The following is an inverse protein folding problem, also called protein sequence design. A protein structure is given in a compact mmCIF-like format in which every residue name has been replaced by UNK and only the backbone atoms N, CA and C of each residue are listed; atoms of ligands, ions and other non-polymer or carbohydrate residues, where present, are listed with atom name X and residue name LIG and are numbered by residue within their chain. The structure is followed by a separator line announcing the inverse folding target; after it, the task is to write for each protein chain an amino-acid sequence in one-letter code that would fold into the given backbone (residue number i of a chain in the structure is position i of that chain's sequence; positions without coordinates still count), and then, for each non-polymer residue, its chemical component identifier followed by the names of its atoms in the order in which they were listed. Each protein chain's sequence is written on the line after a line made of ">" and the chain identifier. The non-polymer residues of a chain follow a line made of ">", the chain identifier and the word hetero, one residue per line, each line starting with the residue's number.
data_IF_334546056249
#
_entry.id   IF_334546056249
#
_cell.length_a   1.000
_cell.length_b   1.000
_cell.length_c   1.000
_cell.angle_alpha   90.00
_cell.angle_beta   90.00
_cell.angle_gamma   90.00
#
_symmetry.space_group_name_H-M   'P 1'
#
loop_
_entity.id
_entity.type
_entity.pdbx_description
1 polymer ?
#
# COMPACT_ATOMS: atom_id res chain seq x y z
N UNK A 1 -18.25 -14.54 4.83
CA UNK A 1 -17.17 -13.36 4.64
C UNK A 1 -19.06 -12.22 3.66
N UNK A 2 -18.40 -10.90 4.58
CA UNK A 2 -19.21 -9.72 4.53
C UNK A 2 -20.14 -9.25 3.14
N UNK A 3 -18.80 -9.62 2.62
CA UNK A 3 -18.48 -9.23 0.92
C UNK A 3 -18.75 -10.34 -0.09
N UNK A 4 -18.91 -11.62 0.31
CA UNK A 4 -18.85 -12.29 -0.71
C UNK A 4 -19.40 -12.14 -2.17
N UNK A 5 -18.61 -12.43 -3.37
CA UNK A 5 -19.04 -12.02 -4.62
C UNK A 5 -19.75 -10.69 -4.90
N UNK A 6 -20.07 -10.02 -4.06
CA UNK A 6 -19.86 -8.53 -4.21
C UNK A 6 -19.11 -7.73 -4.98
N UNK A 7 -19.90 -6.17 -5.72
CA UNK A 7 -18.78 -5.51 -6.24
C UNK A 7 -17.79 -4.78 -4.99
N UNK A 8 -17.95 -4.71 -3.93
CA UNK A 8 -17.09 -4.60 -2.55
C UNK A 8 -16.23 -5.00 -2.71
N UNK A 9 -15.90 -6.60 -2.38
CA UNK A 9 -14.95 -7.22 -2.51
C UNK A 9 -13.73 -7.39 -3.90
N UNK A 10 -14.61 -7.09 -5.05
CA UNK A 10 -13.76 -6.68 -5.68
C UNK A 10 -12.62 -5.47 -5.43
N UNK A 11 -13.54 -4.54 -5.11
CA UNK A 11 -12.77 -3.44 -5.04
C UNK A 11 -11.68 -3.41 -3.77
N UNK A 12 -12.16 -4.24 -3.04
CA UNK A 12 -11.29 -4.23 -1.49
C UNK A 12 -9.89 -5.21 -1.94
N UNK A 13 -9.96 -6.24 -2.74
CA UNK A 13 -8.98 -6.65 -3.83
C UNK A 13 -8.25 -5.84 -4.67
N UNK A 14 -8.55 -4.90 -5.56
CA UNK A 14 -8.42 -4.00 -6.15
C UNK A 14 -7.83 -2.88 -5.64
N UNK A 15 -8.10 -2.45 -4.56
CA UNK A 15 -7.31 -1.57 -3.36
C UNK A 15 -6.14 -1.88 -2.61
N UNK A 16 -6.28 -3.83 -2.02
CA UNK A 16 -5.42 -4.09 -1.79
C UNK A 16 -3.94 -4.42 -2.77
N UNK A 17 -3.98 -4.80 -3.87
CA UNK A 17 -3.20 -4.93 -5.06
C UNK A 17 -2.52 -3.20 -5.35
N UNK A 18 -3.37 -2.39 -5.33
CA UNK A 18 -3.11 -1.07 -5.36
C UNK A 18 -2.11 -0.47 -4.74
N UNK A 19 -2.35 -0.75 -3.26
CA UNK A 19 -1.47 -0.52 -2.13
C UNK A 19 -0.66 -1.27 -2.29
N UNK A 20 -0.50 -2.11 -2.40
CA UNK A 20 0.64 -2.91 -2.31
C UNK A 20 2.15 -2.93 -3.36
N UNK A 21 1.48 -2.14 -4.57
CA UNK A 21 2.07 -2.00 -5.65
C UNK A 21 2.69 -0.35 -5.32
N UNK A 22 2.19 0.33 -4.70
CA UNK A 22 2.26 1.41 -4.41
C UNK A 22 3.58 1.85 -3.64
N UNK A 23 3.30 1.00 -2.15
CA UNK A 23 4.55 0.81 -1.45
C UNK A 23 5.97 0.58 -2.43
N UNK A 24 5.68 -0.59 -2.95
CA UNK A 24 7.04 -1.01 -3.57
C UNK A 24 7.90 -0.20 -4.42
N UNK A 25 6.65 0.59 -5.09
CA UNK A 25 7.18 1.86 -6.06
C UNK A 25 7.52 2.78 -5.13
N UNK A 26 7.21 3.63 -4.06
CA UNK A 26 7.84 4.57 -3.30
C UNK A 26 9.03 3.80 -2.59
N UNK A 27 9.14 2.68 -1.97
CA UNK A 27 10.27 1.80 -1.94
C UNK A 27 12.00 2.00 -2.08
N UNK A 28 11.31 1.88 -4.13
CA UNK A 28 12.04 2.05 -5.61
C UNK A 28 12.68 3.51 -4.97
N UNK A 29 11.78 4.45 -5.08
CA UNK A 29 11.82 5.81 -5.24
C UNK A 29 12.35 6.31 -4.22
N UNK A 30 12.65 6.07 -2.88
CA UNK A 30 13.35 6.11 -1.98
C UNK A 30 14.85 5.59 -2.03
N UNK A 31 14.75 3.96 -2.34
CA UNK A 31 16.21 4.16 -2.86
C UNK A 31 17.31 4.68 -4.27
N UNK A 32 16.52 5.32 -5.34
CA UNK A 32 17.01 5.79 -5.67
C UNK A 32 16.89 7.89 -5.19
N UNK A 33 15.90 8.03 -4.53
CA UNK A 33 16.43 9.57 -3.94
C UNK A 33 17.55 9.20 -3.03
N UNK A 34 17.56 8.53 -2.07
CA UNK A 34 19.25 8.19 -1.34
C UNK A 34 20.23 7.95 -2.18
N UNK A 35 20.67 7.33 -3.63
CA UNK A 35 21.47 7.32 -3.95
C UNK A 35 21.95 8.42 -5.04
N UNK A 36 21.22 9.36 -4.45
CA UNK A 36 21.00 11.09 -5.50
C UNK A 36 21.26 12.05 -4.63
N UNK A 37 21.31 11.44 -3.52
CA UNK A 37 21.94 12.60 -2.07
C UNK A 37 20.56 13.46 -1.59
N UNK A 38 19.48 13.07 -2.18
CA UNK A 38 18.15 13.25 -1.84
C UNK A 38 17.47 13.14 -0.73
N UNK A 39 18.41 12.87 0.91
CA UNK A 39 18.11 12.44 2.23
C UNK A 39 16.67 12.52 2.38
N UNK A 40 16.32 13.82 2.65
CA UNK A 40 14.93 14.44 2.69
C UNK A 40 13.68 13.40 2.06
N UNK A 41 13.85 13.67 0.53
CA UNK A 41 13.06 13.35 -0.27
C UNK A 41 13.11 11.51 0.08
N UNK A 42 13.78 10.97 0.61
CA UNK A 42 13.65 9.74 -0.01
C UNK A 42 13.16 8.74 1.94
N UNK A 43 13.26 9.74 2.77
CA UNK A 43 12.69 9.28 3.80
C UNK A 43 10.96 9.87 3.81
N UNK A 44 11.12 11.11 2.77
CA UNK A 44 9.40 11.13 2.60
C UNK A 44 8.72 9.80 1.83
N UNK A 45 9.54 8.97 0.87
CA UNK A 45 9.24 7.84 0.51
C UNK A 45 8.87 6.87 1.02
N UNK A 46 10.02 6.71 1.69
CA UNK A 46 9.76 5.69 2.98
C UNK A 46 8.97 6.02 4.15
N UNK A 47 8.53 6.31 4.29
CA UNK A 47 7.20 7.14 5.23
C UNK A 47 5.96 6.79 4.37
N UNK A 48 6.27 7.33 2.86
CA UNK A 48 5.03 6.80 2.43
C UNK A 48 4.90 5.39 1.92
N UNK A 49 5.80 4.72 1.78
CA UNK A 49 5.90 3.39 1.30
C UNK A 49 5.25 2.56 2.88
N UNK A 50 5.53 3.39 4.36
CA UNK A 50 4.80 2.22 5.46
C UNK A 50 3.66 2.68 5.90
N UNK A 51 2.66 4.32 5.29
CA UNK A 51 1.78 4.33 5.18
C UNK A 51 0.87 3.39 4.01
N UNK A 52 1.30 3.31 2.56
CA UNK A 52 0.53 2.08 2.07
C UNK A 52 0.84 0.97 2.76
N UNK A 53 1.61 0.51 3.37
CA UNK A 53 1.44 -0.97 3.88
C UNK A 53 0.50 -0.95 5.34
N UNK A 54 0.03 -0.14 5.70
CA UNK A 54 -0.92 0.03 7.14
C UNK A 54 -2.35 -0.14 6.22
N UNK A 55 -2.71 1.07 4.81
CA UNK A 55 -3.85 1.07 3.86
C UNK A 55 -3.75 -0.43 3.69
N UNK A 56 -2.75 -1.10 2.76
CA UNK A 56 -2.73 -2.35 1.84
C UNK A 56 -3.25 -3.89 3.22
N UNK A 57 -2.72 -3.45 4.64
CA UNK A 57 -3.33 -4.53 5.95
C UNK A 57 -4.43 -4.21 6.15
N UNK A 58 -5.21 -2.46 6.30
CA UNK A 58 -6.59 -2.31 6.77
C UNK A 58 -7.87 -3.38 5.55
N UNK A 59 -7.35 -2.92 3.84
CA UNK A 59 -8.08 -3.78 3.31
C UNK A 59 -7.71 -5.03 3.33
N UNK A 60 -6.66 -5.76 3.37
CA UNK A 60 -6.42 -7.45 3.66
C UNK A 60 -7.70 -7.73 5.18
N UNK A 61 -7.30 -7.03 5.61
CA UNK A 61 -8.40 -7.41 7.22
C UNK A 61 -9.83 -7.39 6.53
N UNK A 62 -10.15 -6.12 5.98
CA UNK A 62 -11.73 -6.00 5.66
C UNK A 62 -12.11 -7.23 4.70
N UNK A 63 -11.16 -7.85 4.39
CA UNK A 63 -11.26 -8.64 2.57
C UNK A 63 -11.74 -10.05 3.58
N UNK A 64 -10.98 -10.18 4.53
CA UNK A 64 -10.93 -12.03 5.37
C UNK A 64 -12.05 -11.88 6.26
N UNK A 65 -11.36 -10.51 7.18
CA UNK A 65 -12.03 -10.89 8.63
C UNK A 65 -13.49 -9.78 8.68
N UNK A 66 -14.10 -9.30 7.68
CA UNK A 66 -15.34 -8.36 7.99
C UNK A 66 -14.51 -7.20 8.77
N UNK A 67 -15.49 -6.25 9.03
CA UNK A 67 -15.75 -5.01 9.77
C UNK A 67 -16.07 -5.67 11.61
#
# INVERSE_FOLDING_TARGET
>A
MEFKGSRTEKNLEAAFSGESKARNKYTYYASKAKKEGYEQIAAIFEETANNEKEHAKLWFKLLHDGS
#
